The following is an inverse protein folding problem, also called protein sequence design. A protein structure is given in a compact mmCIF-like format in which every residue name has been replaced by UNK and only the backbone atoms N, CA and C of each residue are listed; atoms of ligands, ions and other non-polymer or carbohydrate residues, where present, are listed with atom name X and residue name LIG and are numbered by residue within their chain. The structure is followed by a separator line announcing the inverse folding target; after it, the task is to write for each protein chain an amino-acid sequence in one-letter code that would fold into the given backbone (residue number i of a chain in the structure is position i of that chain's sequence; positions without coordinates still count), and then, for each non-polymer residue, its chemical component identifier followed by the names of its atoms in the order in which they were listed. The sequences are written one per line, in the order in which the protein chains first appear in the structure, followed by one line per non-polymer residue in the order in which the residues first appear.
data_IF_413652909632
#
_entry.id   IF_413652909632
#
_cell.length_a   1.000
_cell.length_b   1.000
_cell.length_c   1.000
_cell.angle_alpha   90.00
_cell.angle_beta   90.00
_cell.angle_gamma   90.00
#
_symmetry.space_group_name_H-M   'P 1'
#
loop_
_entity.id
_entity.type
_entity.pdbx_description
1 polymer ?
#
# COMPACT_ATOMS: atom_id res chain seq x y z
N UNK A 1 11.94 31.38 24.94
CA UNK A 1 11.31 30.79 23.77
C UNK A 1 12.07 28.74 24.40
N UNK A 2 11.46 28.17 25.42
CA UNK A 2 11.74 26.77 26.16
C UNK A 2 11.52 25.73 24.56
N UNK A 3 12.96 25.21 23.84
CA UNK A 3 13.03 24.28 23.20
C UNK A 3 11.97 23.25 23.92
N UNK A 4 11.21 22.67 23.80
CA UNK A 4 10.60 21.54 24.24
C UNK A 4 11.65 20.15 23.56
N UNK A 5 11.12 19.15 24.85
CA UNK A 5 12.63 18.21 24.73
C UNK A 5 12.62 17.78 23.06
N UNK A 6 13.17 17.38 22.56
CA UNK A 6 13.58 16.26 20.97
C UNK A 6 12.97 14.60 21.25
N UNK A 7 11.95 14.54 20.54
CA UNK A 7 11.27 13.19 20.53
C UNK A 7 12.55 12.34 20.67
N UNK A 8 12.47 11.46 21.58
CA UNK A 8 13.54 10.75 21.89
C UNK A 8 13.75 9.79 20.35
N UNK A 9 15.17 9.19 20.38
CA UNK A 9 15.17 8.39 19.04
C UNK A 9 14.35 7.18 19.36
N UNK A 10 13.15 7.02 18.07
CA UNK A 10 12.63 5.73 18.07
C UNK A 10 13.79 4.66 17.95
N UNK A 11 13.28 3.43 18.75
CA UNK A 11 14.09 2.49 18.64
C UNK A 11 14.11 1.69 16.86
N UNK A 12 14.60 0.93 16.92
CA UNK A 12 15.03 0.16 15.01
C UNK A 12 13.38 -0.60 14.60
N UNK A 13 13.15 -0.96 15.93
CA UNK A 13 11.92 -1.51 15.63
C UNK A 13 10.63 -0.70 15.89
N UNK A 14 9.99 0.44 16.13
CA UNK A 14 9.51 1.30 15.74
C UNK A 14 9.51 1.78 14.71
N UNK A 15 10.74 2.46 13.87
CA UNK A 15 10.94 2.87 12.95
C UNK A 15 10.59 1.84 11.53
N UNK A 16 11.28 0.51 11.64
CA UNK A 16 10.58 -0.18 10.53
C UNK A 16 8.95 -0.66 10.90
N UNK A 17 8.51 -0.53 12.11
CA UNK A 17 6.80 -0.59 11.94
C UNK A 17 6.14 0.86 11.29
N UNK A 18 6.82 1.68 11.52
CA UNK A 18 6.63 2.96 10.84
C UNK A 18 6.66 3.03 9.35
N UNK A 19 7.79 2.41 8.88
CA UNK A 19 7.88 2.38 7.50
C UNK A 19 6.76 0.93 6.98
N UNK A 20 6.73 -0.15 7.21
CA UNK A 20 5.61 -1.22 6.80
C UNK A 20 4.22 -0.08 7.02
N UNK A 21 3.54 0.42 7.85
CA UNK A 21 2.50 1.33 7.58
C UNK A 21 2.67 2.30 6.52
N UNK A 22 3.25 3.09 5.90
CA UNK A 22 3.51 3.94 4.98
C UNK A 22 3.06 2.86 3.75
N UNK A 23 4.16 1.86 3.64
CA UNK A 23 4.31 1.13 2.49
C UNK A 23 2.70 0.54 2.31
N UNK A 24 1.92 -0.35 3.46
CA UNK A 24 0.70 -0.68 3.61
C UNK A 24 -0.16 0.21 2.85
N UNK A 25 -0.13 1.33 3.62
CA UNK A 25 -0.85 2.82 2.82
C UNK A 25 -0.66 3.03 1.10
N UNK A 26 0.56 3.08 0.90
CA UNK A 26 0.93 3.02 -0.42
C UNK A 26 -0.03 2.18 -1.36
N UNK A 27 -0.02 1.14 -0.42
CA UNK A 27 -0.14 -0.39 -1.78
C UNK A 27 -1.91 -0.20 -1.60
N UNK A 28 -2.24 0.00 -0.44
CA UNK A 28 -4.13 0.49 -0.63
C UNK A 28 -4.33 1.51 -1.44
N UNK A 29 -3.85 2.59 -1.40
CA UNK A 29 -3.75 3.51 -2.62
C UNK A 29 -3.89 3.17 -3.92
N UNK A 30 -2.92 2.47 -4.33
CA UNK A 30 -2.50 1.90 -5.95
C UNK A 30 -3.68 0.55 -5.83
N UNK A 31 -3.89 -0.49 -4.93
CA UNK A 31 -4.88 -0.90 -5.23
C UNK A 31 -6.65 -0.68 -5.12
N UNK A 32 -7.02 0.58 -4.71
CA UNK A 32 -8.26 1.45 -4.57
C UNK A 32 -8.46 2.02 -6.38
N UNK A 33 -7.59 2.46 -6.30
CA UNK A 33 -6.92 3.40 -8.00
C UNK A 33 -6.94 2.18 -9.09
N UNK A 34 -6.35 0.97 -8.90
CA UNK A 34 -6.30 0.19 -10.02
C UNK A 34 -8.10 -0.73 -10.02
N UNK A 35 -8.30 -0.69 -8.81
CA UNK A 35 -9.61 -1.41 -8.96
C UNK A 35 -10.91 -0.34 -9.89
N UNK A 36 -10.58 0.48 -9.55
CA UNK A 36 -11.82 1.22 -10.21
C UNK A 36 -11.19 1.32 -11.18
N UNK A 37 -10.28 1.86 -12.01
CA UNK A 37 -9.66 1.54 -13.93
C UNK A 37 -10.47 0.52 -14.00
N UNK A 38 -9.75 -0.80 -13.31
CA UNK A 38 -10.85 -2.43 -13.69
C UNK A 38 -12.00 -2.06 -13.85
N UNK A 39 -12.83 -1.48 -13.23
CA UNK A 39 -14.19 -1.52 -13.45
C UNK A 39 -14.59 -0.37 -14.16
N UNK A 40 -13.99 0.34 -14.26
CA UNK A 40 -13.97 1.65 -15.45
C UNK A 40 -14.07 1.17 -16.48
N UNK A 41 -13.25 0.53 -17.11
CA UNK A 41 -12.12 1.03 -18.53
C UNK A 41 -12.50 -0.39 -19.08
N UNK A 42 -12.61 -1.83 -18.35
CA UNK A 42 -12.78 -3.32 -18.52
C UNK A 42 -13.79 -3.81 -17.98
N UNK A 43 -14.69 -3.69 -17.72
CA UNK A 43 -16.16 -3.97 -16.20
C UNK A 43 -15.41 -4.93 -15.59
N UNK A 44 -14.10 -5.11 -14.72
CA UNK A 44 -13.75 -6.65 -14.35
C UNK A 44 -13.38 -6.37 -13.48
N UNK A 45 -12.55 -7.24 -12.43
CA UNK A 45 -12.13 -6.90 -10.67
C UNK A 45 -10.86 -7.48 -10.92
N UNK A 46 -9.95 -6.39 -9.88
CA UNK A 46 -8.81 -6.97 -9.62
C UNK A 46 -8.82 -8.36 -9.68
N UNK A 47 -9.35 -9.17 -8.30
CA UNK A 47 -9.08 -10.56 -8.28
C UNK A 47 -9.45 -11.65 -9.13
N UNK A 48 -10.07 -11.26 -10.42
CA UNK A 48 -10.36 -11.78 -11.37
C UNK A 48 -9.57 -11.70 -12.31
N UNK A 49 -8.70 -10.62 -12.39
CA UNK A 49 -7.67 -10.31 -13.73
C UNK A 49 -6.15 -11.16 -12.63
N UNK A 50 -5.85 -10.93 -11.47
CA UNK A 50 -5.31 -11.95 -10.83
C UNK A 50 -5.14 -12.98 -11.09
N UNK A 51 -6.42 -13.77 -11.02
CA UNK A 51 -6.09 -15.01 -11.61
C UNK A 51 -6.20 -15.34 -13.31
N UNK A 52 -6.66 -14.33 -13.99
CA UNK A 52 -6.20 -14.56 -15.48
C UNK A 52 -5.02 -14.50 -16.13
N UNK A 53 -3.97 -13.42 -14.80
CA UNK A 53 -2.86 -13.15 -15.15
C UNK A 53 -1.75 -14.65 -14.63
N UNK A 54 -2.35 -15.54 -13.91
CA UNK A 54 -1.50 -16.52 -13.22
C UNK A 54 -1.95 -16.91 -13.92
N UNK A 55 -2.66 -17.75 -14.54
CA UNK A 55 -3.28 -18.57 -15.84
C UNK A 55 -2.29 -18.33 -16.84
N UNK A 56 -2.41 -16.91 -17.23
CA UNK A 56 -1.53 -16.60 -18.72
C UNK A 56 -0.18 -16.76 -18.91
N UNK A 57 0.33 -16.83 -17.40
CA UNK A 57 2.42 -17.12 -17.18
C UNK A 57 2.31 -18.18 -16.89
N UNK A 58 1.36 -19.11 -17.16
CA UNK A 58 1.65 -20.81 -16.43
C UNK A 58 1.88 -21.97 -17.75
#
# INVERSE_FOLDING_TARGET
MVAGPLPAPSGPGKDRLRLWIRLLRASRTIEAELRERLRQEFNTTLPRFDVMAALYRA
#
